data_IF_154288250049
#
_entry.id   IF_154288250049
#
_cell.length_a   1.000
_cell.length_b   1.000
_cell.length_c   1.000
_cell.angle_alpha   90.00
_cell.angle_beta   90.00
_cell.angle_gamma   90.00
#
_symmetry.space_group_name_H-M   'P 1'
#
loop_
_entity.id
_entity.type
_entity.pdbx_description
1 polymer ?
#
# COMPACT_ATOMS: atom_id res chain seq x y z
N UNK A 1 -24.35 -5.79 17.97
CA UNK A 1 -24.33 -7.14 17.15
C UNK A 1 -23.31 -6.78 15.56
N UNK A 2 -23.96 -6.16 14.75
CA UNK A 2 -23.85 -5.86 13.20
C UNK A 2 -22.38 -4.82 13.45
N UNK A 3 -22.71 -3.62 14.48
CA UNK A 3 -21.75 -2.41 14.78
C UNK A 3 -20.70 -2.98 15.25
N UNK A 4 -20.43 -4.05 16.62
CA UNK A 4 -19.22 -4.12 17.26
C UNK A 4 -18.42 -5.15 16.47
N UNK A 5 -18.90 -5.66 15.62
CA UNK A 5 -18.09 -6.62 14.39
C UNK A 5 -17.04 -5.63 13.71
N UNK A 6 -17.69 -4.11 13.49
CA UNK A 6 -16.81 -3.28 12.65
C UNK A 6 -15.74 -2.92 13.50
N UNK A 7 -16.06 -2.49 14.57
CA UNK A 7 -14.54 -2.11 15.39
C UNK A 7 -13.51 -3.00 15.27
N UNK A 8 -13.73 -4.42 15.56
CA UNK A 8 -12.97 -5.34 15.67
C UNK A 8 -12.09 -5.59 14.26
N UNK A 9 -12.69 -5.75 13.05
CA UNK A 9 -12.49 -5.31 11.41
C UNK A 9 -11.27 -4.14 11.54
N UNK A 10 -12.03 -3.13 11.89
CA UNK A 10 -11.20 -1.69 11.95
C UNK A 10 -9.41 -2.22 12.78
N UNK A 11 -9.91 -2.57 14.24
CA UNK A 11 -8.68 -2.86 14.94
C UNK A 11 -8.15 -3.97 14.34
N UNK A 12 -7.93 -4.92 13.74
CA UNK A 12 -7.62 -5.91 13.55
C UNK A 12 -6.38 -5.60 12.16
N UNK A 13 -7.26 -4.99 10.81
CA UNK A 13 -6.87 -4.11 9.97
C UNK A 13 -5.93 -2.77 10.01
N UNK A 14 -5.60 -2.34 10.70
CA UNK A 14 -5.23 -1.41 11.65
C UNK A 14 -3.86 -1.43 12.37
N UNK A 15 -4.28 -2.90 13.31
CA UNK A 15 -2.54 -3.62 13.76
C UNK A 15 -2.27 -4.04 12.28
N UNK A 16 -2.74 -4.79 11.65
CA UNK A 16 -2.15 -5.38 10.87
C UNK A 16 -0.88 -4.31 9.81
N UNK A 17 -1.72 -3.01 9.81
CA UNK A 17 -1.11 -2.03 9.03
C UNK A 17 0.30 -1.25 9.86
N UNK A 18 0.05 -1.17 11.19
CA UNK A 18 1.05 -1.32 11.84
C UNK A 18 2.47 -2.15 11.85
N UNK A 19 1.69 -3.17 11.74
CA UNK A 19 2.77 -4.21 11.75
C UNK A 19 3.84 -4.05 10.45
N UNK A 20 3.01 -3.73 9.10
CA UNK A 20 3.28 -3.80 7.91
C UNK A 20 4.32 -2.32 8.09
N UNK A 21 3.87 -1.31 8.25
CA UNK A 21 4.52 -0.32 8.63
C UNK A 21 5.84 -0.09 9.46
N UNK A 22 5.73 -0.98 10.14
CA UNK A 22 6.89 -1.43 11.27
C UNK A 22 8.04 -1.93 10.34
N UNK A 23 7.72 -2.79 9.23
CA UNK A 23 8.90 -3.49 8.28
C UNK A 23 9.72 -2.38 7.54
N UNK A 24 8.85 -1.17 7.49
CA UNK A 24 9.55 -0.45 6.19
C UNK A 24 11.01 0.22 7.48
N UNK A 25 11.11 0.31 8.87
CA UNK A 25 12.11 0.53 9.86
C UNK A 25 13.12 -0.61 10.01
N UNK A 26 12.05 -1.99 9.56
CA UNK A 26 13.18 -3.31 9.18
C UNK A 26 13.97 -2.73 8.27
N UNK A 27 13.44 -2.65 6.72
CA UNK A 27 13.95 -2.67 5.93
C UNK A 27 15.22 -1.27 5.70
N UNK A 28 14.85 -0.22 6.63
CA UNK A 28 15.94 0.36 6.84
C UNK A 28 16.76 0.32 7.22
N UNK A 29 16.60 -0.47 8.40
CA UNK A 29 18.18 -1.11 9.19
C UNK A 29 18.98 -2.39 8.54
N UNK A 30 18.18 -2.92 7.78
CA UNK A 30 18.90 -3.95 6.52
C UNK A 30 19.62 -3.28 5.25
N UNK A 31 18.55 -2.00 5.00
CA UNK A 31 19.87 -1.42 4.29
C UNK A 31 21.14 -0.59 4.56
N UNK A 32 20.52 0.08 5.72
CA UNK A 32 21.82 0.82 6.11
C UNK A 32 22.82 -0.93 6.89
N UNK A 33 22.84 -1.47 7.16
CA UNK A 33 23.47 -2.53 7.83
C UNK A 33 24.43 -3.15 6.29
N UNK A 34 24.14 -2.46 5.17
CA UNK A 34 24.39 -3.15 4.11
C UNK A 34 25.33 -2.14 3.16
N UNK A 35 25.26 -1.16 3.71
CA UNK A 35 25.90 -0.09 3.09
C UNK A 35 26.99 0.40 3.82
N UNK A 36 28.18 0.82 2.97
CA UNK A 36 29.30 1.77 3.64
C UNK A 36 28.75 2.85 4.97
N UNK A 37 29.21 3.12 5.78
CA UNK A 37 29.59 3.70 7.24
C UNK A 37 28.90 5.55 6.22
N UNK A 38 29.74 5.91 5.67
CA UNK A 38 29.82 7.37 4.86
C UNK A 38 28.06 7.36 4.18
N UNK A 39 27.52 6.13 4.01
CA UNK A 39 26.48 6.44 3.14
C UNK A 39 25.21 6.14 3.96
N UNK A 40 24.91 5.57 5.27
CA UNK A 40 24.20 5.38 5.99
C UNK A 40 23.32 6.35 6.09
N UNK A 41 23.24 7.47 6.40
CA UNK A 41 22.93 8.40 6.61
C UNK A 41 21.60 8.88 5.21
N UNK A 42 22.47 8.68 4.19
CA UNK A 42 21.73 9.11 2.74
C UNK A 42 20.80 7.63 2.45
N UNK A 43 21.08 6.02 3.09
CA UNK A 43 20.54 4.92 2.80
C UNK A 43 18.58 5.29 3.65
N UNK A 44 19.13 5.70 5.27
CA UNK A 44 18.02 6.21 5.87
C UNK A 44 16.98 7.02 5.39
N UNK A 45 17.34 7.92 4.75
CA UNK A 45 16.86 9.36 4.26
C UNK A 45 15.60 8.81 3.14
N UNK A 46 16.51 7.88 2.20
CA UNK A 46 15.48 7.46 1.43
C UNK A 46 14.59 6.75 1.54
N UNK A 47 14.93 5.66 2.55
CA UNK A 47 13.55 4.82 3.07
C UNK A 47 12.22 5.79 3.14
N UNK A 48 12.82 6.80 4.31
CA UNK A 48 12.28 7.57 4.43
C UNK A 48 10.96 8.37 3.78
N UNK A 49 12.11 9.55 2.67
CA UNK A 49 11.38 9.65 1.48
C UNK A 49 11.22 8.76 0.70
N UNK A 50 10.84 7.83 0.28
CA UNK A 50 10.52 6.64 -0.82
C UNK A 50 8.47 6.53 0.26
N UNK A 51 8.76 6.29 1.64
CA UNK A 51 7.53 6.44 2.15
C UNK A 51 6.67 7.48 1.81
N UNK A 52 6.92 8.77 1.97
CA UNK A 52 6.47 9.39 2.11
C UNK A 52 5.69 9.92 0.35
N UNK A 53 6.66 9.86 -0.51
CA UNK A 53 6.25 9.52 -2.02
C UNK A 53 5.43 8.60 -2.20
N UNK A 54 5.51 7.50 -1.74
CA UNK A 54 4.58 6.20 -2.12
C UNK A 54 3.03 7.10 -1.42
N UNK A 55 3.03 7.21 -0.14
CA UNK A 55 1.88 7.70 0.73
C UNK A 55 1.07 9.19 -0.54
N UNK A 56 1.77 9.55 -0.76
CA UNK A 56 1.16 11.08 -1.69
C UNK A 56 0.97 10.32 -3.25
N UNK A 57 1.57 9.38 -3.83
CA UNK A 57 1.76 9.06 -5.16
C UNK A 57 0.08 8.23 -5.04
N UNK A 58 0.09 7.02 -3.74
CA UNK A 58 -0.81 6.83 -3.79
C UNK A 58 -2.15 7.24 -3.35
N UNK A 59 -2.06 7.90 -2.74
CA UNK A 59 -3.49 9.00 -2.20
C UNK A 59 -3.97 9.79 -3.27
N UNK A 60 -3.61 10.38 -4.26
CA UNK A 60 -4.16 11.28 -5.29
C UNK A 60 -4.68 10.27 -6.14
N UNK A 61 -3.18 9.11 -6.83
CA UNK A 61 -3.68 8.17 -7.81
C UNK A 61 -3.78 6.66 -7.73
N UNK A 62 -3.23 6.39 -7.02
CA UNK A 62 -2.87 4.86 -6.86
C UNK A 62 -4.06 4.11 -6.73
N UNK A 63 -4.76 5.03 -5.18
CA UNK A 63 -5.95 3.76 -4.60
C UNK A 63 -7.12 4.40 -5.86
N UNK A 64 -7.47 5.35 -6.46
CA UNK A 64 -8.33 5.55 -7.44
C UNK A 64 -7.62 4.55 -8.46
N UNK A 65 -6.23 4.29 -9.06
CA UNK A 65 -6.10 3.35 -9.98
C UNK A 65 -7.06 1.94 -9.74
N UNK A 66 -6.44 1.07 -8.28
CA UNK A 66 -6.86 -0.05 -7.47
C UNK A 66 -8.58 -0.30 -7.88
N UNK A 67 -9.14 1.00 -7.04
CA UNK A 67 -10.03 0.57 -6.27
C UNK A 67 -11.58 1.98 -6.72
N UNK A 68 -10.96 2.39 -7.54
CA UNK A 68 -11.98 3.35 -7.70
C UNK A 68 -12.23 4.54 -7.45
N UNK A 69 -11.69 4.44 -5.97
CA UNK A 69 -12.24 5.49 -4.79
C UNK A 69 -11.37 6.24 -4.80
N UNK A 70 -11.38 7.87 -4.56
CA UNK A 70 -11.19 9.60 -4.37
C UNK A 70 -11.21 9.95 -3.20
N UNK A 71 -10.47 10.55 -2.22
CA UNK A 71 -10.98 11.04 -1.06
C UNK A 71 -11.08 12.56 -1.29
N UNK A 72 -11.37 13.08 -2.07
CA UNK A 72 -11.85 14.50 -2.13
C UNK A 72 -13.47 14.89 -1.81
N UNK A 73 -14.04 14.57 -0.38
CA UNK A 73 -15.12 14.69 -0.16
C UNK A 73 -15.33 14.67 1.08
N UNK A 74 -16.29 15.22 1.74
CA UNK A 74 -16.87 15.60 2.79
C UNK A 74 -16.28 14.69 4.14
N UNK A 75 -15.21 15.03 5.26
CA UNK A 75 -15.23 14.35 6.63
C UNK A 75 -16.42 13.65 6.56
N UNK A 76 -17.66 13.90 6.58
CA UNK A 76 -18.90 12.72 7.18
C UNK A 76 -19.02 12.22 6.12
N UNK A 77 -18.49 11.72 5.03
CA UNK A 77 -18.35 11.23 4.04
C UNK A 77 -17.36 10.14 4.20
N UNK A 78 -16.17 10.68 4.48
CA UNK A 78 -14.70 9.86 4.55
C UNK A 78 -15.22 9.31 5.87
N UNK A 79 -15.57 9.40 7.22
CA UNK A 79 -15.76 8.82 8.08
C UNK A 79 -17.04 7.76 8.01
N UNK A 80 -17.33 7.48 7.09
CA UNK A 80 -18.16 6.87 6.55
C UNK A 80 -20.24 6.81 7.94
N UNK A 81 -19.58 8.10 8.00
CA UNK A 81 -21.43 8.39 8.97
C UNK A 81 -22.44 8.42 8.33
N UNK A 82 -22.44 8.73 7.17
CA UNK A 82 -23.69 9.49 6.33
C UNK A 82 -24.14 7.71 5.28
N UNK A 83 -23.52 6.73 5.84
CA UNK A 83 -23.55 5.26 5.24
C UNK A 83 -23.26 5.95 3.83
N UNK A 84 -22.68 4.30 2.77
CA UNK A 84 -22.45 4.06 1.37
C UNK A 84 -21.78 3.35 1.44
N UNK A 85 -21.69 2.57 0.07
CA UNK A 85 -20.84 1.35 -0.17
C UNK A 85 -19.29 1.39 -0.79
N UNK A 86 -18.85 3.02 -1.10
CA UNK A 86 -17.27 3.30 -1.20
C UNK A 86 -16.66 3.90 0.45
N UNK A 87 -17.65 4.49 1.41
CA UNK A 87 -16.69 4.85 2.59
C UNK A 87 -17.05 4.10 3.71
N UNK A 88 -16.87 2.63 3.62
CA UNK A 88 -17.37 1.96 4.88
C UNK A 88 -17.52 2.82 6.57
N UNK A 89 -18.16 2.13 7.58
CA UNK A 89 -18.40 3.29 8.55
C UNK A 89 -17.07 2.73 9.39
N UNK A 90 -17.08 4.02 10.50
CA UNK A 90 -15.76 3.92 11.74
C UNK A 90 -14.91 4.37 10.65
N UNK A 91 -14.53 4.90 9.43
CA UNK A 91 -13.74 5.11 8.81
C UNK A 91 -12.80 3.95 8.27
N UNK A 92 -13.69 2.58 8.23
CA UNK A 92 -12.52 1.62 7.67
C UNK A 92 -11.87 1.39 6.52
N UNK A 93 -12.88 2.45 5.72
CA UNK A 93 -11.82 2.18 4.01
C UNK A 93 -10.95 3.74 4.32
N UNK A 94 -10.41 4.16 5.22
CA UNK A 94 -9.24 5.16 4.98
C UNK A 94 -8.08 4.05 5.98
N UNK A 95 -8.55 2.99 6.71
CA UNK A 95 -8.12 1.74 7.04
C UNK A 95 -7.06 1.54 6.10
N UNK A 96 -8.31 0.68 5.32
CA UNK A 96 -7.63 -0.12 4.21
C UNK A 96 -6.90 0.44 3.45
N UNK A 97 -7.47 2.02 3.08
CA UNK A 97 -5.84 3.22 2.27
C UNK A 97 -4.70 2.80 3.22
N UNK A 98 -4.64 3.32 4.07
CA UNK A 98 -3.49 3.34 4.86
C UNK A 98 -2.74 1.94 5.12
N UNK A 99 -3.43 0.52 5.11
CA UNK A 99 -3.25 -0.37 5.46
C UNK A 99 -2.52 -0.66 3.73
N UNK A 100 -2.88 -0.61 2.85
CA UNK A 100 -2.57 -0.96 1.21
C UNK A 100 -1.44 -0.01 0.70
N UNK A 101 -1.65 0.76 1.28
CA UNK A 101 -0.41 2.23 1.22
C UNK A 101 0.97 1.63 1.51
N UNK A 102 1.08 0.87 2.75
CA UNK A 102 2.10 0.15 3.49
C UNK A 102 2.65 -0.99 2.44
N UNK A 103 1.67 -1.57 2.29
CA UNK A 103 2.32 -2.30 0.50
C UNK A 103 2.97 -2.34 -0.31
N UNK A 104 1.87 -1.12 -1.05
CA UNK A 104 2.95 -0.52 -2.23
C UNK A 104 3.97 0.50 -1.75
N UNK A 105 4.32 0.89 -0.51
CA UNK A 105 5.47 1.60 -0.18
C UNK A 105 6.84 0.74 -0.17
N UNK A 106 6.41 -1.12 0.44
CA UNK A 106 7.17 -1.52 0.95
C UNK A 106 8.35 -2.02 -0.42
N UNK A 107 7.51 -1.87 -1.80
CA UNK A 107 8.26 -2.06 -3.42
C UNK A 107 8.99 -1.13 -3.49
N UNK A 108 9.51 0.29 -3.40
CA UNK A 108 10.44 1.62 -3.55
C UNK A 108 11.38 1.12 -2.13
N UNK A 109 11.25 0.59 -1.44
CA UNK A 109 12.20 -0.07 0.09
C UNK A 109 12.44 -1.04 -0.70
N UNK A 110 12.35 -2.19 -1.28
CA UNK A 110 13.01 -3.86 -1.77
C UNK A 110 13.31 -3.33 -2.61
N UNK A 111 13.24 -2.48 -3.79
CA UNK A 111 14.00 -1.45 -4.76
C UNK A 111 15.19 -1.41 -4.72
N UNK A 112 15.23 -0.12 -3.59
CA UNK A 112 16.48 0.78 -2.91
C UNK A 112 17.32 -0.40 -2.16
N UNK A 113 17.17 -1.03 -1.39
CA UNK A 113 18.18 -2.15 -0.84
C UNK A 113 19.13 -2.96 -1.60
N UNK A 114 18.41 -3.39 -3.09
CA UNK A 114 18.76 -3.85 -4.19
C UNK A 114 19.63 -3.01 -5.36
N UNK A 115 19.55 -2.07 -4.70
CA UNK A 115 20.59 -1.21 -5.97
C UNK A 115 20.73 0.10 -4.66
N UNK A 116 21.21 -0.27 -3.90
CA UNK A 116 21.57 0.55 -2.62
C UNK A 116 23.52 1.02 -3.21
N UNK A 117 23.36 2.25 -2.79
CA UNK A 117 25.04 3.28 -2.99
C UNK A 117 25.13 3.71 -4.40
N UNK A 118 24.19 2.79 -5.19
CA UNK A 118 24.06 2.98 -7.01
C UNK A 118 23.64 3.59 -7.51
N UNK A 119 22.81 4.34 -7.27
CA UNK A 119 21.23 5.13 -7.58
C UNK A 119 21.13 6.79 -6.99
N UNK A 120 20.80 7.53 -7.49
CA UNK A 120 20.53 9.30 -7.78
C UNK A 120 19.26 9.16 -6.87
N UNK A 121 19.35 10.03 -6.07
CA UNK A 121 17.83 10.33 -5.25
C UNK A 121 16.82 11.07 -6.10
N UNK A 122 17.37 11.73 -7.20
CA UNK A 122 15.91 12.07 -7.90
C UNK A 122 15.50 11.10 -8.66
N UNK A 123 16.08 10.34 -9.79
CA UNK A 123 15.56 9.39 -10.36
C UNK A 123 14.75 7.93 -9.36
N UNK A 124 14.97 8.15 -8.32
CA UNK A 124 14.35 6.82 -7.62
C UNK A 124 13.42 7.66 -7.04
N UNK A 125 12.70 8.69 -6.72
CA UNK A 125 11.95 9.72 -6.29
C UNK A 125 11.05 9.54 -7.45
N UNK A 126 11.35 9.76 -8.95
CA UNK A 126 10.19 10.00 -10.06
C UNK A 126 9.82 8.30 -9.95
N UNK A 127 11.00 7.21 -10.00
CA UNK A 127 10.31 5.95 -10.06
C UNK A 127 9.67 5.04 -9.20
N UNK A 128 9.51 5.53 -7.79
CA UNK A 128 8.95 5.18 -6.60
C UNK A 128 7.44 5.94 -7.07
N UNK A 129 7.18 6.79 -7.48
CA UNK A 129 6.07 7.89 -7.40
C UNK A 129 5.01 6.69 -8.56
N UNK A 130 6.28 6.69 -9.81
CA UNK A 130 5.53 5.91 -11.12
C UNK A 130 5.15 4.62 -10.43
N UNK A 131 5.82 3.98 -9.58
CA UNK A 131 5.78 2.64 -9.33
C UNK A 131 4.52 2.59 -8.52
N UNK A 132 4.34 3.27 -7.76
CA UNK A 132 3.18 3.27 -6.32
C UNK A 132 2.21 4.11 -7.03
N UNK A 133 2.15 4.93 -7.72
CA UNK A 133 0.69 5.35 -8.03
C UNK A 133 0.11 4.82 -9.45
N UNK A 134 0.95 4.18 -10.16
CA UNK A 134 0.57 3.78 -11.38
C UNK A 134 0.79 1.64 -10.97
N UNK A 135 1.88 1.49 -11.54
CA UNK A 135 1.92 0.19 -12.06
C UNK A 135 1.66 -0.90 -10.72
N UNK A 136 1.86 -0.79 -9.83
CA UNK A 136 1.35 -1.31 -8.61
C UNK A 136 -0.19 -1.15 -8.16
N UNK A 137 -1.06 -0.35 -8.18
CA UNK A 137 -1.78 -0.58 -7.81
C UNK A 137 -2.52 -1.18 -8.96
N UNK A 138 -2.52 -0.90 -10.14
CA UNK A 138 -3.28 -1.49 -11.71
C UNK A 138 -3.39 -3.07 -11.35
N UNK A 139 -2.00 -3.58 -10.81
CA UNK A 139 -1.92 -5.24 -10.29
C UNK A 139 -2.88 -5.57 -9.51
N UNK A 140 -2.51 -4.71 -8.32
CA UNK A 140 -3.15 -4.42 -7.10
C UNK A 140 -4.82 -5.24 -7.40
N UNK A 141 -5.26 -3.72 -8.43
CA UNK A 141 -6.50 -3.96 -8.78
C UNK A 141 -6.94 -4.97 -9.65
N UNK A 142 -6.44 -5.85 -9.88
CA UNK A 142 -6.46 -7.18 -10.84
C UNK A 142 -6.64 -8.16 -9.77
N UNK A 143 -5.70 -8.10 -8.69
CA UNK A 143 -5.43 -9.46 -8.47
C UNK A 143 -6.39 -9.44 -6.83
N UNK A 144 -6.60 -8.18 -6.19
CA UNK A 144 -6.93 -7.98 -4.67
C UNK A 144 -8.09 -7.24 -5.06
N UNK A 145 -8.83 -6.54 -5.97
CA UNK A 145 -10.43 -5.73 -6.11
C UNK A 145 -11.03 -6.48 -7.19
N UNK A 146 -10.22 -7.53 -8.04
CA UNK A 146 -10.99 -8.27 -8.90
C UNK A 146 -11.17 -7.37 -10.59
N UNK A 147 -10.10 -6.64 -10.43
CA UNK A 147 -10.54 -5.62 -11.63
C UNK A 147 -10.19 -6.65 -13.36
N UNK A 148 -11.04 -6.29 -14.31
CA UNK A 148 -11.08 -7.22 -15.45
C UNK A 148 -11.68 -8.35 -15.51
N UNK A 149 -11.97 -8.71 -14.46
CA UNK A 149 -12.16 -10.23 -14.65
C UNK A 149 -11.29 -11.58 -14.59
N UNK A 150 -9.85 -11.06 -14.34
CA UNK A 150 -8.95 -11.73 -14.48
C UNK A 150 -9.35 -13.26 -13.40
N UNK A 151 -9.72 -12.72 -12.25
CA UNK A 151 -10.02 -13.99 -10.87
C UNK A 151 -11.06 -15.26 -11.64
N UNK A 152 -12.07 -14.65 -12.00
CA UNK A 152 -12.95 -15.37 -12.99
C UNK A 152 -12.40 -16.10 -13.69
N UNK A 153 -11.47 -15.88 -14.56
CA UNK A 153 -11.29 -16.29 -15.67
C UNK A 153 -10.20 -17.40 -15.21
N UNK A 154 -9.34 -17.14 -14.35
CA UNK A 154 -8.23 -17.72 -13.84
C UNK A 154 -9.30 -18.98 -13.25
N UNK A 155 -10.64 -18.81 -12.59
CA UNK A 155 -10.92 -20.09 -11.57
C UNK A 155 -12.10 -21.04 -12.49
N UNK A 156 -12.35 -19.89 -13.79
CA UNK A 156 -12.92 -21.00 -14.73
C UNK A 156 -12.00 -22.11 -15.53
N UNK A 157 -10.64 -21.57 -15.62
CA UNK A 157 -9.31 -22.44 -16.31
C UNK A 157 -8.94 -23.28 -15.55
N UNK A 158 -8.40 -23.12 -14.27
CA UNK A 158 -8.16 -23.78 -13.26
C UNK A 158 -9.22 -24.55 -12.07
N UNK A 159 -10.04 -24.13 -11.96
CA UNK A 159 -10.83 -24.64 -10.81
C UNK A 159 -11.26 -23.94 -9.64
N UNK A 160 -9.96 -23.09 -9.51
CA UNK A 160 -9.87 -21.84 -8.21
C UNK A 160 -9.10 -20.87 -8.52
N UNK A 161 -10.14 -19.70 -7.41
CA UNK A 161 -9.47 -18.74 -7.71
C UNK A 161 -7.68 -18.48 -7.23
N UNK A 162 -7.19 -17.36 -8.37
CA UNK A 162 -6.13 -16.76 -7.68
C UNK A 162 -5.71 -16.19 -6.23
N UNK A 163 -5.08 -16.63 -5.62
CA UNK A 163 -4.37 -16.06 -4.52
C UNK A 163 -3.36 -15.69 -4.47
N UNK A 164 -3.13 -14.19 -3.96
CA UNK A 164 -2.02 -13.54 -3.67
C UNK A 164 -1.63 -13.39 -1.99
N UNK A 165 -0.79 -13.99 -1.46
CA UNK A 165 -0.61 -13.85 -0.03
C UNK A 165 0.55 -12.88 0.38
N UNK A 166 0.87 -11.74 -0.82
CA UNK A 166 1.75 -10.77 -0.67
C UNK A 166 0.59 -9.95 -0.30
N UNK A 167 -0.70 -9.94 -0.55
CA UNK A 167 -1.55 -8.71 0.38
C UNK A 167 -2.32 -9.80 1.45
N UNK A 168 -1.74 -9.78 2.57
CA UNK A 168 -2.79 -9.92 3.79
C UNK A 168 -3.96 -10.56 3.23
N UNK A 169 -4.66 -11.73 4.55
CA UNK A 169 -5.43 -12.72 4.40
C UNK A 169 -7.02 -12.04 3.65
N UNK A 170 -7.20 -11.77 2.26
CA UNK A 170 -8.58 -11.58 1.24
C UNK A 170 -8.94 -13.10 0.90
#
# INVERSE_FOLDING_TARGET
>A
MQNDQIGGDVFFVLLGAILVFAMHGGFAFLEVGTVRHKNQVNALVKILVDFAISTIAYFFVGFTVAYGVTFFVNAAVLSGSQGGETFLPQGFTLVKFFFLTTFAAAIPAIISGGIAERMRFLPQCFATAALVGLVYPFYEGIVWNGNFGLQGALEAAFGHPFHDFAGSIV
#
